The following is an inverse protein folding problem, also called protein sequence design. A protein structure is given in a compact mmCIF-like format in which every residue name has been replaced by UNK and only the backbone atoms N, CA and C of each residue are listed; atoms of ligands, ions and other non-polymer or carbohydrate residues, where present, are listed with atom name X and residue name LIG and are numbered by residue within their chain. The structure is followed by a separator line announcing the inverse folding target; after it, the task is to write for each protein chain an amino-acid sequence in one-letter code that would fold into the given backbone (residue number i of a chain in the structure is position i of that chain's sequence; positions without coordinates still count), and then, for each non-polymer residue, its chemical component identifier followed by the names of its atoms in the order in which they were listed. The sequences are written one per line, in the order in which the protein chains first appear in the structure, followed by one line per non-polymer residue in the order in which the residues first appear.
data_IF_875104011619
#
_entry.id   IF_875104011619
#
_cell.length_a   1.000
_cell.length_b   1.000
_cell.length_c   1.000
_cell.angle_alpha   90.00
_cell.angle_beta   90.00
_cell.angle_gamma   90.00
#
_symmetry.space_group_name_H-M   'P 1'
#
loop_
_entity.id
_entity.type
_entity.pdbx_description
1 polymer ?
#
# COMPACT_ATOMS: atom_id res chain seq x y z
N UNK A 1 1.90 -9.16 -16.03
CA UNK A 1 1.91 -7.86 -16.03
C UNK A 1 1.02 -6.79 -16.37
N UNK A 2 -0.20 -6.65 -15.19
CA UNK A 2 -1.25 -6.26 -15.37
C UNK A 2 -1.07 -4.55 -15.45
N UNK A 3 0.07 -4.18 -16.28
CA UNK A 3 -0.03 -2.48 -16.58
C UNK A 3 -0.39 -2.43 -18.15
N UNK A 4 -1.45 -2.33 -18.45
CA UNK A 4 -1.64 -2.04 -19.70
C UNK A 4 -3.00 -0.91 -19.43
N UNK A 5 -3.71 -0.62 -20.94
CA UNK A 5 -4.61 0.14 -21.38
C UNK A 5 -5.60 0.46 -20.22
N UNK A 6 -6.10 -0.53 -19.02
CA UNK A 6 -6.75 -0.60 -18.01
C UNK A 6 -6.38 0.39 -16.80
N UNK A 7 -5.13 0.08 -16.82
CA UNK A 7 -4.61 1.04 -15.78
C UNK A 7 -4.45 2.36 -16.01
N UNK A 8 -3.67 3.11 -17.31
CA UNK A 8 -3.70 4.03 -17.61
C UNK A 8 -5.40 4.57 -17.85
N UNK A 9 -6.16 4.24 -18.50
CA UNK A 9 -7.58 4.57 -18.07
C UNK A 9 -7.92 5.12 -16.75
N UNK A 10 -7.66 4.10 -15.73
CA UNK A 10 -8.49 4.40 -14.34
C UNK A 10 -7.68 5.72 -14.39
N UNK A 11 -5.92 5.75 -14.50
CA UNK A 11 -5.31 6.57 -13.58
C UNK A 11 -5.89 8.26 -14.51
N UNK A 12 -5.65 8.15 -15.63
CA UNK A 12 -6.66 9.64 -16.42
C UNK A 12 -7.59 10.29 -15.38
N UNK A 13 -8.73 9.48 -15.02
CA UNK A 13 -9.17 9.61 -14.44
C UNK A 13 -9.74 10.02 -12.52
N UNK A 14 -8.25 9.79 -12.21
CA UNK A 14 -8.59 9.36 -10.37
C UNK A 14 -7.84 11.26 -10.11
N UNK A 15 -8.15 11.41 -9.09
CA UNK A 15 -7.77 12.66 -8.13
C UNK A 15 -6.51 12.22 -7.73
N UNK A 16 -6.25 10.99 -6.82
CA UNK A 16 -5.26 10.83 -6.15
C UNK A 16 -4.76 9.06 -6.79
N UNK A 17 -3.74 8.69 -6.74
CA UNK A 17 -2.69 7.46 -7.05
C UNK A 17 -2.45 7.07 -5.58
N UNK A 18 -2.52 5.89 -4.92
CA UNK A 18 -2.16 5.07 -4.06
C UNK A 18 -1.66 3.26 -4.31
N UNK A 19 -0.46 3.53 -4.05
CA UNK A 19 0.47 1.96 -4.49
C UNK A 19 0.25 1.35 -3.77
N UNK A 20 -0.06 0.28 -3.60
CA UNK A 20 -0.13 -0.48 -2.59
C UNK A 20 1.61 -1.80 -2.52
N UNK A 21 2.13 -1.73 -1.72
CA UNK A 21 3.54 -2.39 -1.42
C UNK A 21 3.18 -3.98 -0.76
N UNK A 22 3.92 -4.92 -1.03
CA UNK A 22 4.65 -6.06 0.55
C UNK A 22 5.73 -5.29 0.78
N UNK A 23 6.31 -5.77 1.60
CA UNK A 23 8.14 -5.90 1.89
C UNK A 23 8.68 -6.81 1.35
N UNK A 24 8.90 -7.12 -0.29
CA UNK A 24 9.23 -8.09 -0.89
C UNK A 24 10.21 -7.01 -2.21
N UNK A 25 11.30 -7.66 -2.54
CA UNK A 25 11.71 -6.67 -3.65
C UNK A 25 11.47 -6.50 -4.93
N UNK A 26 10.47 -7.82 -5.62
CA UNK A 26 9.95 -8.13 -6.48
C UNK A 26 8.76 -6.93 -6.57
N UNK A 27 7.89 -7.01 -5.37
CA UNK A 27 6.82 -6.09 -5.11
C UNK A 27 7.64 -4.33 -5.06
N UNK A 28 8.42 -3.83 -4.61
CA UNK A 28 9.05 -2.57 -4.32
C UNK A 28 9.67 -2.25 -5.98
N UNK A 29 10.17 -3.40 -6.89
CA UNK A 29 10.57 -2.70 -8.06
C UNK A 29 9.44 -2.42 -9.06
N UNK A 30 8.14 -3.57 -8.99
CA UNK A 30 7.05 -3.17 -9.54
C UNK A 30 6.30 -1.79 -9.19
N UNK A 31 6.30 -1.99 -8.34
CA UNK A 31 5.40 -0.72 -7.43
C UNK A 31 6.37 0.73 -8.13
N UNK A 32 7.93 0.65 -8.80
CA UNK A 32 8.24 2.16 -9.13
C UNK A 32 7.98 2.28 -10.29
N UNK A 33 7.82 1.22 -11.32
CA UNK A 33 7.34 0.71 -12.33
C UNK A 33 6.11 1.49 -12.37
N UNK A 34 4.83 0.87 -11.93
CA UNK A 34 3.37 1.70 -11.73
C UNK A 34 3.33 3.51 -11.53
N UNK A 35 4.67 3.44 -10.26
CA UNK A 35 4.51 4.58 -9.94
C UNK A 35 4.58 6.16 -10.83
N UNK A 36 6.09 5.44 -11.91
CA UNK A 36 6.46 5.96 -12.84
C UNK A 36 5.37 6.26 -13.91
N UNK A 37 4.41 5.26 -14.41
CA UNK A 37 3.48 5.60 -15.24
C UNK A 37 2.41 5.89 -14.93
N UNK A 38 1.94 6.27 -13.31
CA UNK A 38 0.86 7.10 -13.23
C UNK A 38 1.43 8.37 -13.31
N UNK A 39 2.16 8.52 -13.17
CA UNK A 39 3.20 9.95 -13.04
C UNK A 39 3.28 10.91 -14.29
N UNK A 40 3.32 9.63 -15.64
CA UNK A 40 3.43 10.04 -16.76
C UNK A 40 2.35 10.38 -17.33
N UNK A 41 1.22 9.63 -16.43
CA UNK A 41 -0.42 9.71 -16.86
C UNK A 41 -0.68 10.77 -16.53
N UNK A 42 -0.14 12.04 -15.57
CA UNK A 42 -0.44 13.08 -15.26
C UNK A 42 -0.80 13.05 -14.06
N UNK A 43 -1.30 12.03 -13.10
CA UNK A 43 -1.54 12.18 -11.61
C UNK A 43 -0.91 11.96 -10.88
N UNK A 44 -0.61 13.41 -10.51
CA UNK A 44 0.70 13.97 -9.56
C UNK A 44 0.84 13.65 -8.20
N UNK A 45 -1.21 13.72 -7.29
CA UNK A 45 -0.99 13.45 -6.02
C UNK A 45 -0.87 11.86 -6.33
N UNK A 46 0.14 11.30 -5.52
CA UNK A 46 0.34 9.74 -5.48
C UNK A 46 0.77 9.49 -4.21
N UNK A 47 0.68 8.38 -3.41
CA UNK A 47 1.82 7.92 -2.29
C UNK A 47 1.54 6.42 -2.34
N UNK A 48 2.02 6.25 -1.43
CA UNK A 48 2.33 4.62 -1.17
C UNK A 48 2.14 3.95 0.16
N UNK A 49 1.32 2.47 0.45
CA UNK A 49 1.56 2.35 1.59
C UNK A 49 1.88 0.59 1.47
N UNK A 50 3.13 -0.27 2.70
CA UNK A 50 3.35 -1.16 2.56
C UNK A 50 2.51 -1.92 3.48
N UNK A 51 1.86 -2.53 2.40
CA UNK A 51 0.69 -3.53 3.47
C UNK A 51 1.81 -5.18 3.54
N UNK A 52 0.56 -6.06 4.56
CA UNK A 52 1.82 -7.20 5.15
C UNK A 52 2.66 -7.43 5.69
N UNK A 53 2.98 -6.36 6.87
CA UNK A 53 4.03 -6.26 7.50
C UNK A 53 3.68 -7.39 8.37
N UNK A 54 4.67 -8.12 8.64
CA UNK A 54 5.48 -8.94 9.41
C UNK A 54 6.66 -8.29 9.96
N UNK A 55 6.46 -8.31 11.55
CA UNK A 55 7.26 -8.27 12.33
C UNK A 55 8.56 -8.50 12.19
N UNK A 56 8.57 -10.22 12.50
CA UNK A 56 9.04 -11.64 12.69
C UNK A 56 10.32 -11.76 11.45
N UNK A 57 9.24 -11.85 10.28
CA UNK A 57 9.54 -11.50 9.00
C UNK A 57 10.74 -9.76 8.74
N UNK A 58 10.58 -9.16 9.10
CA UNK A 58 11.65 -7.94 8.74
C UNK A 58 12.90 -8.52 9.61
N UNK A 59 12.42 -8.44 10.76
CA UNK A 59 13.96 -8.86 12.11
C UNK A 59 14.89 -9.92 11.22
N UNK A 60 14.03 -10.69 10.42
CA UNK A 60 14.73 -11.61 10.24
C UNK A 60 15.52 -11.46 8.90
N UNK A 61 15.44 -10.59 8.31
CA UNK A 61 16.55 -9.92 7.30
C UNK A 61 16.46 -10.25 6.18
N UNK A 62 15.34 -11.13 5.95
CA UNK A 62 15.84 -11.82 4.54
C UNK A 62 14.44 -10.96 3.75
N UNK A 63 13.84 -10.00 4.15
CA UNK A 63 12.72 -8.89 3.20
C UNK A 63 13.21 -7.71 3.75
N UNK A 64 13.01 -6.68 2.94
CA UNK A 64 13.44 -5.50 2.33
C UNK A 64 12.99 -4.68 3.76
N UNK A 65 14.00 -3.99 4.62
CA UNK A 65 13.10 -3.32 5.65
C UNK A 65 12.61 -1.83 5.54
N UNK A 66 11.69 -1.73 6.57
CA UNK A 66 10.38 -0.35 5.76
C UNK A 66 11.46 0.68 5.83
N UNK A 67 12.43 1.58 6.37
CA UNK A 67 13.41 2.40 5.69
C UNK A 67 14.31 2.16 4.39
N UNK A 68 14.05 1.20 3.69
CA UNK A 68 14.83 0.83 2.94
C UNK A 68 13.90 0.67 1.44
N UNK A 69 12.48 0.68 1.95
CA UNK A 69 11.74 0.74 0.96
C UNK A 69 11.00 2.45 0.67
N UNK A 70 11.11 2.98 2.16
CA UNK A 70 10.84 4.78 1.94
C UNK A 70 11.62 4.86 1.22
N UNK A 71 12.83 4.82 0.97
CA UNK A 71 13.93 5.68 0.71
C UNK A 71 13.81 5.01 -0.85
N UNK A 72 13.30 3.78 -1.83
CA UNK A 72 13.61 3.72 -2.90
C UNK A 72 12.33 4.31 -3.70
N UNK A 73 10.79 4.49 -2.96
CA UNK A 73 9.78 5.17 -3.57
C UNK A 73 10.33 6.08 -3.90
N UNK A 74 9.56 6.73 -4.82
CA UNK A 74 9.84 8.09 -4.93
C UNK A 74 8.32 8.73 -4.54
N UNK A 75 7.57 8.64 -3.97
CA UNK A 75 6.43 9.01 -3.38
C UNK A 75 6.12 8.68 -1.71
N UNK A 76 5.61 9.82 -1.07
CA UNK A 76 5.10 9.77 -0.09
C UNK A 76 4.71 8.39 0.67
N UNK A 77 5.27 7.87 1.69
CA UNK A 77 4.67 6.68 2.50
C UNK A 77 3.76 7.20 2.92
N UNK A 78 2.05 6.78 3.20
CA UNK A 78 0.70 7.16 3.76
C UNK A 78 0.82 6.57 4.81
N UNK A 79 1.32 5.33 5.00
CA UNK A 79 1.45 4.26 5.90
C UNK A 79 1.82 3.16 5.58
N UNK A 80 1.39 2.03 6.99
CA UNK A 80 1.93 0.55 7.45
C UNK A 80 0.57 -0.11 7.92
N UNK A 81 0.44 -1.16 6.93
CA UNK A 81 -0.58 -1.97 7.33
C UNK A 81 0.15 -3.30 8.11
N UNK A 82 0.09 -3.83 9.14
CA UNK A 82 0.31 -5.10 9.33
C UNK A 82 -0.21 -6.38 9.03
N UNK A 83 0.72 -7.59 9.42
CA UNK A 83 -0.12 -9.08 9.10
C UNK A 83 -1.04 -9.26 9.81
N UNK A 84 -2.41 -9.24 10.31
CA UNK A 84 -3.29 -9.68 10.91
C UNK A 84 -4.22 -10.53 10.56
N UNK A 85 -4.64 -11.73 11.51
CA UNK A 85 -5.42 -12.84 11.39
C UNK A 85 -7.07 -11.91 11.07
N UNK A 86 -7.20 -11.30 11.95
CA UNK A 86 -8.45 -10.94 11.98
C UNK A 86 -8.64 -9.90 10.76
N UNK A 87 -7.86 -9.15 9.47
CA UNK A 87 -8.18 -8.77 8.50
C UNK A 87 -8.33 -10.11 7.40
N UNK A 88 -7.87 -11.61 7.58
CA UNK A 88 -7.91 -12.48 6.87
C UNK A 88 -9.34 -13.05 7.21
N UNK A 89 -9.63 -12.85 8.43
CA UNK A 89 -11.25 -13.56 8.93
C UNK A 89 -11.93 -12.82 8.43
N UNK A 90 -12.05 -11.82 8.60
CA UNK A 90 -13.11 -10.51 8.51
C UNK A 90 -13.39 -10.36 6.81
N UNK A 91 -12.38 -10.55 5.97
CA UNK A 91 -12.47 -10.84 4.57
C UNK A 91 -13.29 -11.67 4.01
N UNK A 92 -12.91 -13.30 4.97
CA UNK A 92 -13.52 -14.39 4.28
C UNK A 92 -15.17 -14.43 5.31
N UNK A 93 -15.60 -13.15 6.46
CA UNK A 93 -16.71 -13.50 6.50
C UNK A 93 -17.44 -12.78 5.67
N UNK A 94 -16.99 -11.81 5.05
CA UNK A 94 -17.53 -10.90 4.15
C UNK A 94 -17.73 -9.39 4.76
N UNK A 95 -16.99 -9.48 6.02
CA UNK A 95 -17.38 -8.05 6.92
C UNK A 95 -15.95 -7.33 6.68
N UNK A 96 -15.94 -6.45 6.53
CA UNK A 96 -14.69 -5.22 6.82
C UNK A 96 -13.91 -5.53 8.04
N UNK A 97 -13.11 -5.98 8.56
CA UNK A 97 -12.64 -5.98 9.90
C UNK A 97 -12.42 -4.14 10.71
N UNK A 98 -12.59 -3.02 9.62
CA UNK A 98 -12.64 -1.89 10.25
C UNK A 98 -14.04 -1.64 10.76
N UNK A 99 -14.67 -2.14 10.78
CA UNK A 99 -16.50 -1.89 11.01
C UNK A 99 -16.18 -2.41 12.61
N UNK A 100 -14.84 -3.38 12.76
CA UNK A 100 -15.17 -3.76 14.37
C UNK A 100 -14.84 -2.11 15.44
N UNK A 101 -15.48 -1.72 15.96
CA UNK A 101 -14.85 -0.97 17.06
C UNK A 101 -13.97 -0.55 18.15
N UNK A 102 -13.35 0.06 17.80
CA UNK A 102 -12.13 0.63 18.81
C UNK A 102 -11.07 -0.41 18.65
N UNK A 103 -11.14 -1.17 16.96
CA UNK A 103 -10.00 -2.08 16.62
C UNK A 103 -8.55 -1.55 16.47
N UNK A 104 -7.91 -1.57 16.82
CA UNK A 104 -6.05 -1.12 16.47
C UNK A 104 -5.87 -1.18 15.02
N UNK A 105 -6.52 -1.65 14.28
CA UNK A 105 -6.74 -1.98 12.76
C UNK A 105 -7.67 -0.67 12.08
N UNK A 106 -9.07 -0.15 12.61
CA UNK A 106 -9.99 0.34 12.28
C UNK A 106 -9.63 1.88 12.45
N UNK A 107 -8.30 2.33 13.74
CA UNK A 107 -7.58 3.02 14.14
C UNK A 107 -5.97 3.70 12.75
N UNK A 108 -5.51 2.63 12.73
CA UNK A 108 -5.02 2.38 11.94
C UNK A 108 -5.17 3.05 9.81
N UNK A 109 -6.17 2.16 9.79
CA UNK A 109 -6.80 2.39 8.63
C UNK A 109 -7.16 4.42 8.55
N UNK A 110 -7.97 4.64 9.50
CA UNK A 110 -8.39 6.00 9.38
C UNK A 110 -7.06 6.83 9.70
N UNK A 111 -5.80 6.33 10.14
CA UNK A 111 -4.76 7.39 10.06
C UNK A 111 -4.23 7.66 9.05
N UNK A 112 -4.11 6.70 8.26
CA UNK A 112 -3.91 6.33 6.99
C UNK A 112 -4.72 7.39 5.77
N UNK A 113 -5.79 6.90 6.10
CA UNK A 113 -6.91 7.98 5.11
C UNK A 113 -6.81 9.35 5.47
N UNK A 114 -6.28 9.86 6.84
CA UNK A 114 -6.64 11.24 7.01
C UNK A 114 -4.87 11.59 6.87
N UNK A 115 -4.12 10.92 6.41
CA UNK A 115 -3.11 11.49 5.51
C UNK A 115 -3.30 11.79 4.26
N UNK A 116 -3.74 10.93 3.34
CA UNK A 116 -4.01 10.72 1.85
C UNK A 116 -5.17 12.23 1.82
N UNK A 117 -6.57 12.17 2.32
CA UNK A 117 -7.38 12.83 2.08
C UNK A 117 -7.81 14.30 3.01
#
# INVERSE_FOLDING_TARGET
LGIGQAMENAASAADIGIVVVTPDYVSLRNADTVDRKLDVCGLKRRCFIINKVDLEVLRSGNVPGIEHIARNMSTPMAGIIPCDENIHLGNNMGSPVVLASDSYIAKNFSSIALRIF
#
